data_IF_370565504172
#
_entry.id   IF_370565504172
#
_cell.length_a   1.000
_cell.length_b   1.000
_cell.length_c   1.000
_cell.angle_alpha   90.00
_cell.angle_beta   90.00
_cell.angle_gamma   90.00
#
_symmetry.space_group_name_H-M   'P 1'
#
loop_
_entity.id
_entity.type
_entity.pdbx_description
1 polymer ?
#
# COMPACT_ATOMS: atom_id res chain seq x y z
N UNK A 1 -13.48 7.78 20.90
CA UNK A 1 -12.91 6.39 19.93
C UNK A 1 -12.79 6.30 19.20
N UNK A 2 -12.21 6.11 18.18
CA UNK A 2 -12.30 6.39 16.80
C UNK A 2 -12.33 4.50 16.59
N UNK A 3 -12.60 4.61 15.37
CA UNK A 3 -12.70 3.56 14.77
C UNK A 3 -11.26 2.39 14.53
N UNK A 4 -10.32 3.44 14.61
CA UNK A 4 -8.89 2.80 14.30
C UNK A 4 -8.68 2.18 15.81
N UNK A 5 -9.49 2.03 16.62
CA UNK A 5 -8.98 1.08 18.37
C UNK A 5 -9.80 0.28 17.90
N UNK A 6 -10.75 -0.03 16.82
CA UNK A 6 -11.44 -0.86 17.32
C UNK A 6 -11.54 -2.06 15.70
N UNK A 7 -10.28 -1.60 15.25
CA UNK A 7 -10.41 -2.28 13.60
C UNK A 7 -8.72 -2.82 13.87
N UNK A 8 -9.12 -4.32 14.02
CA UNK A 8 -7.68 -4.56 14.29
C UNK A 8 -6.88 -4.69 12.89
N UNK A 9 -5.62 -5.47 12.35
CA UNK A 9 -4.67 -5.64 11.85
C UNK A 9 -4.95 -7.25 11.73
N UNK A 10 -5.74 -7.88 10.92
CA UNK A 10 -5.68 -9.56 10.95
C UNK A 10 -5.58 -9.76 9.79
N UNK A 11 -5.18 -9.23 8.52
CA UNK A 11 -4.50 -9.52 7.29
C UNK A 11 -3.44 -9.05 7.11
N UNK A 12 -3.14 -10.33 6.16
CA UNK A 12 -1.52 -9.84 5.93
C UNK A 12 -1.06 -9.60 4.35
N UNK A 13 -0.22 -9.56 4.00
CA UNK A 13 -0.14 -9.11 2.56
C UNK A 13 1.30 -9.13 2.25
N UNK A 14 1.64 -9.62 1.70
CA UNK A 14 3.26 -9.75 1.26
C UNK A 14 3.56 -9.18 -0.48
N UNK A 15 4.47 -8.31 -0.14
CA UNK A 15 4.38 -7.59 -1.65
C UNK A 15 5.87 -7.16 -2.08
N UNK A 16 6.56 -7.97 -3.04
CA UNK A 16 7.55 -8.02 -3.31
C UNK A 16 8.33 -6.53 -4.49
N UNK A 17 9.48 -5.97 -3.89
CA UNK A 17 9.47 -4.58 -4.49
C UNK A 17 11.04 -4.74 -4.98
N UNK A 18 11.02 -3.56 -6.03
CA UNK A 18 12.89 -3.82 -6.64
C UNK A 18 13.15 -3.10 -5.96
N UNK A 19 14.69 -2.41 -5.81
CA UNK A 19 15.23 -1.78 -5.48
C UNK A 19 14.67 -0.20 -5.47
N UNK A 20 14.48 0.18 -6.58
CA UNK A 20 14.44 1.36 -6.85
C UNK A 20 12.80 1.99 -6.03
N UNK A 21 11.82 0.57 -5.96
CA UNK A 21 10.66 1.13 -5.47
C UNK A 21 10.54 1.03 -3.78
N UNK A 22 11.71 0.51 -3.85
CA UNK A 22 12.22 -0.12 -1.90
C UNK A 22 12.51 1.28 -1.44
N UNK A 23 13.84 2.17 -2.29
CA UNK A 23 13.87 3.00 -1.63
C UNK A 23 13.02 4.55 -2.11
N UNK A 24 12.20 4.63 -2.83
CA UNK A 24 11.19 5.33 -3.22
C UNK A 24 10.18 5.79 -1.75
N UNK A 25 10.01 4.53 -1.05
CA UNK A 25 9.27 3.91 0.23
C UNK A 25 10.07 4.79 1.11
N UNK A 26 11.36 4.22 1.04
CA UNK A 26 12.00 4.96 2.33
C UNK A 26 11.98 6.45 2.32
N UNK A 27 12.56 6.64 1.27
CA UNK A 27 12.47 8.27 1.05
C UNK A 27 11.15 8.87 1.47
N UNK A 28 10.15 8.59 1.12
CA UNK A 28 9.06 9.30 1.21
C UNK A 28 8.79 9.12 2.79
N UNK A 29 9.02 7.84 3.55
CA UNK A 29 9.13 7.60 4.40
C UNK A 29 9.79 8.62 5.27
N UNK A 30 11.02 9.35 5.04
CA UNK A 30 12.11 9.73 5.73
C UNK A 30 11.19 11.40 5.39
N UNK A 31 11.03 11.70 4.72
CA UNK A 31 10.52 12.99 4.02
C UNK A 31 9.42 13.59 5.26
N UNK A 32 8.14 11.77 5.56
CA UNK A 32 7.10 12.40 6.00
C UNK A 32 7.11 11.84 7.41
N UNK A 33 8.61 11.68 7.88
CA UNK A 33 8.64 11.32 9.27
C UNK A 33 7.97 10.36 9.98
N UNK A 34 7.84 9.09 8.61
CA UNK A 34 7.14 8.24 9.62
C UNK A 34 8.04 6.85 10.21
N UNK A 35 7.44 6.44 11.05
CA UNK A 35 8.24 5.66 12.14
C UNK A 35 8.62 4.23 11.33
N UNK A 36 8.30 3.73 10.39
CA UNK A 36 8.41 2.25 9.63
C UNK A 36 8.32 2.32 8.26
N UNK A 37 8.08 1.43 7.59
CA UNK A 37 7.98 0.99 6.51
C UNK A 37 7.01 0.70 6.77
N UNK A 38 5.87 -0.05 7.72
CA UNK A 38 4.86 -0.49 7.41
C UNK A 38 3.97 0.65 7.76
N UNK A 39 4.37 1.65 8.39
CA UNK A 39 3.63 2.98 8.80
C UNK A 39 3.81 4.03 7.04
N UNK A 40 4.39 3.90 6.52
CA UNK A 40 5.02 4.70 4.99
C UNK A 40 3.15 3.27 4.51
N UNK A 41 3.46 2.68 3.77
CA UNK A 41 3.10 1.91 2.98
C UNK A 41 1.65 2.24 3.52
N UNK A 42 0.86 1.72 4.20
CA UNK A 42 0.21 1.99 5.30
C UNK A 42 -0.70 3.53 4.99
N UNK A 43 0.05 4.49 5.03
CA UNK A 43 -0.16 5.75 4.65
C UNK A 43 -0.40 5.65 3.67
N UNK A 44 0.37 5.20 2.43
CA UNK A 44 0.18 5.21 1.02
C UNK A 44 -1.05 5.13 0.45
N UNK A 45 -1.59 3.55 1.51
CA UNK A 45 -2.36 2.60 0.72
C UNK A 45 -3.56 3.77 0.85
N UNK A 46 -3.59 4.66 2.05
CA UNK A 46 -5.03 5.33 2.49
C UNK A 46 -5.02 6.54 1.44
N UNK A 47 -4.00 6.97 1.52
CA UNK A 47 -4.18 8.22 0.57
C UNK A 47 -4.49 7.49 -0.92
N UNK A 48 -4.24 6.42 -1.29
CA UNK A 48 -4.55 6.22 -2.38
C UNK A 48 -5.88 6.09 -3.03
N UNK A 49 -6.58 4.66 -1.85
CA UNK A 49 -7.31 4.45 -1.80
C UNK A 49 -8.45 5.64 -1.39
N UNK A 50 -8.32 6.64 -0.78
CA UNK A 50 -8.66 8.08 -0.87
C UNK A 50 -9.29 9.05 -1.79
N UNK A 51 -8.40 8.82 -2.81
CA UNK A 51 -8.10 9.57 -3.91
C UNK A 51 -9.28 9.17 -4.94
N UNK A 52 -9.46 10.09 -5.42
CA UNK A 52 -11.15 10.10 -6.29
C UNK A 52 -10.69 9.36 -7.35
N UNK A 53 -9.67 9.50 -7.77
CA UNK A 53 -8.97 8.25 -9.33
C UNK A 53 -9.33 7.09 -8.70
N UNK A 54 -8.98 6.41 -7.71
CA UNK A 54 -9.30 5.49 -7.54
C UNK A 54 -10.25 4.94 -6.94
N UNK A 55 -11.33 6.20 -6.74
CA UNK A 55 -12.85 5.30 -5.92
C UNK A 55 -13.45 4.05 -6.62
N UNK A 56 -12.75 4.13 -8.07
CA UNK A 56 -13.58 3.46 -9.00
C UNK A 56 -13.05 2.76 -9.86
N UNK A 57 -12.02 2.21 -9.48
CA UNK A 57 -11.01 1.38 -10.74
C UNK A 57 -11.92 0.90 -11.67
N UNK A 58 -11.37 1.14 -13.11
CA UNK A 58 -11.69 0.30 -14.09
C UNK A 58 -11.54 -1.25 -13.86
N UNK A 59 -12.37 -2.00 -14.57
CA UNK A 59 -12.09 -3.51 -14.40
C UNK A 59 -11.03 -3.73 -15.04
N UNK A 60 -10.18 -3.27 -16.08
CA UNK A 60 -8.78 -3.71 -16.84
C UNK A 60 -7.81 -3.49 -15.93
N UNK A 61 -8.51 -2.51 -14.76
CA UNK A 61 -7.09 -2.49 -13.64
C UNK A 61 -6.87 -3.69 -12.92
N UNK A 62 -7.90 -4.55 -12.77
CA UNK A 62 -8.22 -5.09 -11.34
C UNK A 62 -6.88 -6.14 -11.43
N UNK A 63 -6.60 -7.13 -12.42
CA UNK A 63 -5.62 -7.71 -12.46
C UNK A 63 -4.34 -7.51 -13.35
N UNK A 64 -3.90 -7.13 -14.84
CA UNK A 64 -3.32 -7.35 -15.54
C UNK A 64 -2.65 -6.22 -15.24
N UNK A 65 -3.16 -4.77 -14.60
CA UNK A 65 -2.64 -3.60 -14.80
C UNK A 65 -1.43 -3.64 -13.89
N UNK A 66 -1.38 -4.12 -12.20
CA UNK A 66 -1.14 -3.88 -11.42
C UNK A 66 -0.24 -5.25 -11.53
N UNK A 67 1.46 -5.00 -11.00
CA UNK A 67 2.87 -5.64 -10.99
C UNK A 67 2.95 -6.38 -9.65
N UNK A 68 1.77 -6.99 -9.07
CA UNK A 68 1.42 -7.75 -7.97
C UNK A 68 1.93 -8.86 -8.04
N UNK A 69 3.04 -9.61 -7.49
CA UNK A 69 3.12 -11.16 -7.38
C UNK A 69 2.94 -11.49 -6.30
N UNK A 70 1.74 -12.38 -6.12
CA UNK A 70 0.93 -13.02 -4.88
C UNK A 70 1.51 -13.89 -4.84
N UNK A 71 2.22 -14.51 -3.78
CA UNK A 71 2.74 -15.82 -3.35
C UNK A 71 2.35 -17.10 -3.94
N UNK A 72 1.16 -17.11 -4.31
CA UNK A 72 0.54 -18.67 -4.86
C UNK A 72 0.52 -18.43 -6.15
N UNK A 73 1.03 -17.02 -6.75
CA UNK A 73 0.78 -16.85 -8.39
C UNK A 73 1.89 -17.27 -9.56
N UNK A 74 2.61 -18.08 -8.99
CA UNK A 74 3.40 -18.76 -10.09
C UNK A 74 3.81 -19.79 -10.18
#
# INVERSE_FOLDING_TARGET
MTEATLSKRTEKLQLMLNDEELKAIDDWRFKNRLPSRAAAIRELLRRGLGANEFSDPPAHLASGAFSVVEPGDR
#
